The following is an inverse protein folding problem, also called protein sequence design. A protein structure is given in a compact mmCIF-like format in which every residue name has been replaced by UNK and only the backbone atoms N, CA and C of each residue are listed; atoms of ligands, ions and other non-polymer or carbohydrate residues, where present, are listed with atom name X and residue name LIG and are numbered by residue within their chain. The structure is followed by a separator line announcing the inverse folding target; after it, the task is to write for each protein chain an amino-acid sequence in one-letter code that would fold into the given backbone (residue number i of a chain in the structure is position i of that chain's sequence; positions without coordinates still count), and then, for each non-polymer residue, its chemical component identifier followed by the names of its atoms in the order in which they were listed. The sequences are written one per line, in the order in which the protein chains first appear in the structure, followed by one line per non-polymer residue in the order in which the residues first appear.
data_IF_171934570079
#
_entry.id   IF_171934570079
#
_cell.length_a   1.000
_cell.length_b   1.000
_cell.length_c   1.000
_cell.angle_alpha   90.00
_cell.angle_beta   90.00
_cell.angle_gamma   90.00
#
_symmetry.space_group_name_H-M   'P 1'
#
loop_
_entity.id
_entity.type
_entity.pdbx_description
1 polymer ?
#
# COMPACT_ATOMS: atom_id res chain seq x y z
N UNK A 1 8.71 -8.24 10.05
CA UNK A 1 7.87 -7.09 9.11
C UNK A 1 7.98 -5.78 9.86
N UNK A 2 8.04 -5.08 9.32
CA UNK A 2 8.06 -3.89 9.94
C UNK A 2 7.10 -3.11 10.16
N UNK A 3 7.06 -1.93 11.17
CA UNK A 3 5.58 -1.74 12.07
C UNK A 3 5.08 -0.65 11.24
N UNK A 4 5.60 -0.21 10.18
CA UNK A 4 4.79 0.67 8.86
C UNK A 4 4.04 -0.11 7.97
N UNK A 5 4.29 -1.41 7.60
CA UNK A 5 3.73 -2.44 7.16
C UNK A 5 2.76 -2.95 7.98
N UNK A 6 2.85 -3.26 9.11
CA UNK A 6 1.41 -3.80 9.80
C UNK A 6 0.32 -2.57 10.04
N UNK A 7 0.46 -1.31 10.52
CA UNK A 7 -0.12 -0.45 10.25
C UNK A 7 -0.67 -0.22 8.72
N UNK A 8 -0.34 -0.41 8.14
CA UNK A 8 -0.52 -0.58 6.51
C UNK A 8 -1.59 -1.39 5.83
N UNK A 9 -1.33 -2.63 6.21
CA UNK A 9 -2.04 -3.99 6.62
C UNK A 9 -3.23 -3.55 7.25
N UNK A 10 -3.03 -3.60 8.37
CA UNK A 10 -4.47 -2.83 9.28
C UNK A 10 -5.27 -2.40 9.05
N UNK A 11 -5.29 -0.97 8.58
CA UNK A 11 -5.99 0.07 8.07
C UNK A 11 -6.35 -0.58 6.81
N UNK A 12 -5.86 -1.23 5.11
CA UNK A 12 -6.54 -2.01 4.23
C UNK A 12 -7.58 -2.86 5.19
N UNK A 13 -7.15 -3.96 5.95
CA UNK A 13 -7.99 -5.19 6.72
C UNK A 13 -9.41 -4.05 7.03
N UNK A 14 -9.81 -2.79 7.94
CA UNK A 14 -10.61 -2.16 8.45
C UNK A 14 -11.67 -1.95 6.90
N UNK A 15 -10.97 -1.49 5.67
CA UNK A 15 -11.58 -1.17 5.11
C UNK A 15 -12.21 -2.06 4.49
N UNK A 16 -11.60 -3.53 3.90
CA UNK A 16 -12.17 -4.61 3.27
C UNK A 16 -13.61 -5.29 4.32
N UNK A 17 -13.13 -5.06 5.26
CA UNK A 17 -14.33 -5.59 6.47
C UNK A 17 -15.32 -4.60 6.59
N UNK A 18 -15.59 -3.14 6.23
CA UNK A 18 -16.27 -2.46 6.56
C UNK A 18 -17.07 -2.36 5.08
N UNK A 19 -16.28 -2.53 4.39
CA UNK A 19 -16.80 -2.72 2.65
C UNK A 19 -18.12 -4.07 2.53
N UNK A 20 -17.62 -4.93 3.13
CA UNK A 20 -18.21 -6.56 3.00
C UNK A 20 -17.83 -7.06 1.80
N UNK A 21 -16.20 -7.18 1.50
CA UNK A 21 -16.40 -7.74 0.30
C UNK A 21 -14.89 -8.80 0.76
N UNK A 22 -15.15 -9.92 1.26
CA UNK A 22 -14.82 -11.10 1.41
C UNK A 22 -13.61 -11.55 0.35
N UNK A 23 -14.58 -11.71 -0.91
CA UNK A 23 -14.00 -12.05 -1.80
C UNK A 23 -12.14 -11.72 -2.09
N UNK A 24 -12.41 -10.00 -2.13
CA UNK A 24 -11.65 -9.16 -2.23
C UNK A 24 -10.25 -9.55 -1.20
N UNK A 25 -10.64 -9.23 -0.13
CA UNK A 25 -10.00 -9.49 1.06
C UNK A 25 -9.35 -10.72 1.57
N UNK A 26 -9.70 -11.66 0.82
CA UNK A 26 -9.22 -13.00 0.58
C UNK A 26 -7.83 -12.91 -0.57
N UNK A 27 -7.78 -12.40 -1.58
CA UNK A 27 -6.97 -12.17 -2.67
C UNK A 27 -6.22 -11.03 -2.52
N UNK A 28 -6.71 -9.89 -1.66
CA UNK A 28 -5.38 -8.74 -1.29
C UNK A 28 -4.75 -9.54 0.20
N UNK A 29 -4.84 -10.26 1.03
CA UNK A 29 -4.10 -11.48 1.40
C UNK A 29 -3.25 -12.24 1.14
N UNK A 30 -3.87 -12.96 -0.24
CA UNK A 30 -3.19 -14.33 -0.43
C UNK A 30 -1.91 -13.00 -1.42
N UNK A 31 -2.09 -11.77 -1.95
CA UNK A 31 -0.92 -11.36 -3.10
C UNK A 31 -0.32 -11.08 -2.14
N UNK A 32 -0.39 -10.16 -0.29
CA UNK A 32 0.13 -9.97 0.90
C UNK A 32 1.69 -10.73 0.78
N UNK A 33 1.28 -11.95 1.13
CA UNK A 33 1.55 -13.15 1.81
C UNK A 33 3.34 -13.47 0.53
N UNK A 34 2.74 -12.89 -0.78
CA UNK A 34 3.84 -13.30 -1.65
C UNK A 34 4.60 -11.94 -1.74
N UNK A 35 4.23 -11.12 -1.46
CA UNK A 35 4.68 -9.66 -1.69
C UNK A 35 5.32 -8.99 -0.64
N UNK A 36 5.35 -9.87 0.58
CA UNK A 36 5.79 -9.39 1.85
C UNK A 36 7.23 -9.70 2.48
N UNK A 37 7.77 -9.90 1.38
CA UNK A 37 9.25 -10.28 2.00
C UNK A 37 10.45 -9.01 2.37
N UNK A 38 10.77 -9.46 3.70
CA UNK A 38 11.87 -7.78 3.81
C UNK A 38 12.57 -7.79 2.95
N UNK A 39 13.09 -8.44 1.74
CA UNK A 39 13.96 -7.87 0.47
C UNK A 39 13.11 -7.17 -0.22
N UNK A 40 11.49 -7.10 -0.55
CA UNK A 40 10.63 -5.90 -1.29
C UNK A 40 10.36 -5.21 -0.34
N UNK A 41 10.49 -5.12 1.06
CA UNK A 41 9.66 -3.80 2.00
C UNK A 41 10.28 -3.42 3.18
N UNK A 42 11.60 -3.54 2.69
CA UNK A 42 12.66 -3.44 3.77
C UNK A 42 13.61 -2.19 2.90
N UNK A 43 13.44 -1.34 1.89
CA UNK A 43 14.55 -0.48 1.08
C UNK A 43 15.16 0.47 2.02
N UNK A 44 16.30 0.34 1.93
CA UNK A 44 17.25 1.72 2.33
C UNK A 44 17.57 2.59 2.12
N UNK A 45 16.67 2.82 0.79
CA UNK A 45 16.89 4.12 -0.15
C UNK A 45 16.27 5.57 0.02
N UNK A 46 17.15 6.57 0.38
CA UNK A 46 15.99 7.57 1.16
C UNK A 46 15.46 8.44 -0.01
N UNK A 47 15.55 7.79 -1.30
CA UNK A 47 14.69 7.81 -2.91
C UNK A 47 13.47 7.72 -2.63
N UNK A 48 12.83 6.58 -1.88
CA UNK A 48 11.58 5.98 -1.53
C UNK A 48 10.52 6.42 -0.65
N UNK A 49 11.47 7.54 0.59
CA UNK A 49 10.60 7.78 1.24
C UNK A 49 9.71 8.80 1.19
N UNK A 50 9.68 9.96 -0.04
CA UNK A 50 8.90 10.59 0.02
C UNK A 50 7.66 10.05 -0.42
N UNK A 51 7.94 8.47 -1.31
CA UNK A 51 6.69 7.58 -1.57
C UNK A 51 5.75 7.06 -0.70
N UNK A 52 6.64 7.07 0.28
CA UNK A 52 6.45 6.62 1.66
C UNK A 52 5.32 7.68 2.83
N UNK A 53 6.07 8.45 2.91
CA UNK A 53 4.81 9.89 3.18
C UNK A 53 3.74 10.35 2.25
N UNK A 54 3.39 9.92 0.87
CA UNK A 54 2.56 10.13 0.34
C UNK A 54 1.97 9.62 0.79
N UNK A 55 1.67 8.50 0.52
CA UNK A 55 1.38 6.62 1.22
C UNK A 55 0.64 6.94 2.32
N UNK A 56 1.12 7.39 3.01
CA UNK A 56 0.78 7.69 4.58
C UNK A 56 -0.33 8.84 4.81
N UNK A 57 -0.13 9.86 3.71
CA UNK A 57 -1.32 11.03 3.30
C UNK A 57 -2.24 10.75 3.12
N UNK A 58 -2.29 10.07 1.84
CA UNK A 58 -3.50 9.66 1.14
C UNK A 58 -4.45 8.56 2.24
N UNK A 59 -4.14 7.48 3.11
CA UNK A 59 -4.24 6.97 4.34
C UNK A 59 -5.20 8.16 4.98
N UNK A 60 -4.58 9.27 5.62
CA UNK A 60 -5.27 10.26 6.59
C UNK A 60 -6.25 10.66 5.49
N UNK A 61 -6.18 11.25 4.20
CA UNK A 61 -7.18 11.60 3.46
C UNK A 61 -8.51 10.97 2.99
N UNK A 62 -8.27 9.69 2.98
CA UNK A 62 -9.24 8.34 2.48
C UNK A 62 -9.93 8.53 4.08
N UNK A 63 -9.03 8.62 5.17
CA UNK A 63 -10.30 8.78 6.55
C UNK A 63 -10.89 9.49 6.83
N UNK A 64 -10.15 10.68 6.93
CA UNK A 64 -10.87 11.96 6.86
C UNK A 64 -12.60 11.95 6.08
N UNK A 65 -12.23 11.51 4.87
CA UNK A 65 -13.18 11.34 3.93
C UNK A 65 -14.58 10.36 4.18
N UNK A 66 -14.37 9.45 5.08
CA UNK A 66 -15.01 8.69 5.50
C UNK A 66 -15.66 8.98 6.50
N UNK A 67 -14.86 9.41 7.85
CA UNK A 67 -15.04 10.42 8.83
C UNK A 67 -16.38 11.54 8.61
N UNK A 68 -16.14 12.62 7.65
CA UNK A 68 -17.09 13.20 7.10
C UNK A 68 -18.58 12.75 6.11
N UNK A 69 -18.29 11.71 6.24
CA UNK A 69 -19.62 10.70 5.51
C UNK A 69 -20.16 11.13 3.94
N UNK A 70 -17.83 11.54 2.89
CA UNK A 70 -18.04 11.70 1.75
C UNK A 70 -17.94 10.12 0.62
N UNK A 71 -19.01 10.16 0.91
CA UNK A 71 -18.99 8.42 -0.16
C UNK A 71 -18.11 9.03 -1.21
N UNK A 72 -18.78 9.54 -2.18
CA UNK A 72 -18.02 10.01 -3.29
C UNK A 72 -16.35 10.60 -3.05
N UNK A 73 -16.09 11.65 -2.28
CA UNK A 73 -14.46 11.64 -1.98
C UNK A 73 -14.09 10.76 -1.42
N UNK A 74 -14.05 9.46 -0.60
CA UNK A 74 -13.44 8.57 -0.19
C UNK A 74 -13.14 7.57 -1.67
N UNK A 75 -14.13 7.74 -2.44
CA UNK A 75 -14.28 6.67 -3.66
C UNK A 75 -13.04 6.77 -4.36
N UNK A 76 -12.93 8.46 -4.83
CA UNK A 76 -12.13 8.90 -5.59
C UNK A 76 -10.71 9.12 -5.03
N UNK A 77 -10.74 9.37 -3.65
CA UNK A 77 -9.41 9.04 -3.05
C UNK A 77 -8.95 7.78 -2.71
N UNK A 78 -9.41 6.54 -2.83
CA UNK A 78 -8.81 5.55 -2.98
C UNK A 78 -8.66 4.64 -4.38
N UNK A 79 -9.44 5.65 -5.20
CA UNK A 79 -8.75 5.03 -6.62
C UNK A 79 -7.30 5.73 -6.60
N UNK A 80 -7.36 6.63 -5.92
CA UNK A 80 -5.83 7.24 -6.49
C UNK A 80 -5.04 6.83 -5.64
N UNK A 81 -5.22 6.54 -4.55
CA UNK A 81 -4.47 5.89 -3.73
C UNK A 81 -4.19 4.49 -4.17
N UNK A 82 -4.90 3.62 -4.66
CA UNK A 82 -4.48 2.24 -5.54
C UNK A 82 -3.51 2.28 -6.38
N UNK A 83 -3.28 3.47 -7.38
CA UNK A 83 -2.92 3.60 -8.44
C UNK A 83 -1.20 4.04 -7.93
N UNK A 84 -1.35 4.64 -7.43
CA UNK A 84 0.12 5.39 -6.45
C UNK A 84 0.56 4.68 -5.85
N UNK A 85 -0.38 3.44 -5.21
CA UNK A 85 0.51 2.23 -4.55
C UNK A 85 1.00 1.11 -5.59
N UNK A 86 0.34 0.94 -6.56
CA UNK A 86 0.78 0.26 -7.65
C UNK A 86 2.40 0.73 -8.38
N UNK A 87 2.14 2.25 -8.44
CA UNK A 87 3.36 2.91 -9.31
C UNK A 87 4.66 3.18 -7.83
N UNK A 88 4.80 3.02 -6.58
CA UNK A 88 5.27 2.33 -5.28
C UNK A 88 5.55 1.04 -5.68
N UNK A 89 4.74 -0.20 -6.02
CA UNK A 89 5.36 -1.12 -5.78
C UNK A 89 6.25 -1.52 -7.01
N UNK A 90 6.05 -0.99 -8.66
CA UNK A 90 6.57 -0.84 -9.27
C UNK A 90 7.76 -0.78 -9.15
N UNK A 91 8.15 0.95 -8.74
CA UNK A 91 9.23 1.54 -8.33
C UNK A 91 10.19 0.14 -7.57
N UNK A 92 9.49 -0.37 -6.58
CA UNK A 92 10.39 -1.33 -5.47
C UNK A 92 10.81 -2.31 -6.10
N UNK A 93 9.89 -2.82 -7.12
CA UNK A 93 10.75 -4.49 -7.79
C UNK A 93 11.49 -3.82 -8.94
N UNK A 94 11.58 -2.64 -9.31
CA UNK A 94 12.36 -2.47 -10.18
C UNK A 94 13.56 -2.16 -9.94
N UNK A 95 13.83 -1.48 -8.96
CA UNK A 95 15.06 -1.33 -7.50
C UNK A 95 15.64 -2.74 -6.89
N UNK A 96 14.46 -3.87 -7.04
CA UNK A 96 14.87 -4.84 -5.94
C UNK A 96 15.82 -5.80 -7.77
N UNK A 97 15.04 -5.52 -8.79
CA UNK A 97 15.30 -6.49 -10.10
C UNK A 97 17.01 -5.78 -10.06
N UNK A 98 16.86 -4.40 -10.29
CA UNK A 98 18.27 -3.71 -10.70
C UNK A 98 19.64 -4.13 -9.85
N UNK A 99 19.30 -4.46 -8.35
CA UNK A 99 20.67 -5.03 -7.56
C UNK A 99 20.48 -6.54 -7.61
N UNK A 100 19.78 -7.12 -7.90
CA UNK A 100 19.55 -8.66 -8.60
C UNK A 100 20.46 -8.77 -9.51
N UNK A 101 20.24 -7.84 -10.73
CA UNK A 101 20.77 -7.88 -11.78
C UNK A 101 22.07 -7.62 -11.61
N UNK A 102 22.49 -6.89 -10.84
CA UNK A 102 23.63 -5.97 -10.83
C UNK A 102 25.24 -7.46 -9.98
N UNK A 103 24.27 -8.45 -9.06
CA UNK A 103 25.22 -9.27 -8.53
C UNK A 103 25.20 -10.76 -9.36
N UNK A 104 24.44 -10.34 -10.50
CA UNK A 104 24.70 -11.84 -11.66
C UNK A 104 26.04 -11.42 -12.65
#
# INVERSE_FOLDING_TARGET
MSDWMRANHAFHDVLYRVADVPYIESVAKAARRTFSGPAVWAPSDDHLDHLYERNQAEHRAIRQALAAGSVAGARELAHEHVMHSFELLTTILEHVGSDWASKT
#
